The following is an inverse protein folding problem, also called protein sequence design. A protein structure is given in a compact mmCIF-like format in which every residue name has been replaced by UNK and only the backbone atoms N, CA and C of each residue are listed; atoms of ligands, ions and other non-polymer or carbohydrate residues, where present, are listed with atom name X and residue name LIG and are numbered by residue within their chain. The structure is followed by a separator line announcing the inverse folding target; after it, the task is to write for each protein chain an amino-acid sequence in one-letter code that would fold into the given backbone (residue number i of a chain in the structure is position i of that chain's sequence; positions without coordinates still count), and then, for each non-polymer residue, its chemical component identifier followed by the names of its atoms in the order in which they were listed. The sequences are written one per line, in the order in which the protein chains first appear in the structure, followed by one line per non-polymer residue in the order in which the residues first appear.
data_IF_641319975639
#
_entry.id   IF_641319975639
#
_cell.length_a   1.000
_cell.length_b   1.000
_cell.length_c   1.000
_cell.angle_alpha   90.00
_cell.angle_beta   90.00
_cell.angle_gamma   90.00
#
_symmetry.space_group_name_H-M   'P 1'
#
loop_
_entity.id
_entity.type
_entity.pdbx_description
1 polymer ?
#
# COMPACT_ATOMS: atom_id res chain seq x y z
N UNK A 1 28.43 -1.21 45.89
CA UNK A 1 27.37 -0.43 45.12
C UNK A 1 25.97 -0.78 45.18
N UNK A 2 25.23 0.60 45.56
CA UNK A 2 23.71 0.72 45.74
C UNK A 2 23.12 0.15 44.78
N UNK A 3 23.40 -1.10 44.35
CA UNK A 3 22.51 -1.49 43.01
C UNK A 3 20.89 -1.53 42.85
N UNK A 4 20.29 -1.32 44.26
CA UNK A 4 18.78 -0.97 44.09
C UNK A 4 18.58 0.46 43.87
N UNK A 5 19.21 1.25 44.02
CA UNK A 5 18.86 2.82 43.87
C UNK A 5 19.51 2.76 42.95
N UNK A 6 20.26 2.32 42.03
CA UNK A 6 20.71 2.35 40.00
C UNK A 6 19.50 1.96 39.74
N UNK A 7 18.91 0.74 39.52
CA UNK A 7 17.55 0.31 39.05
C UNK A 7 16.65 0.79 39.35
N UNK A 8 16.09 1.42 40.08
CA UNK A 8 15.00 2.34 40.45
C UNK A 8 15.23 3.50 39.66
N UNK A 9 16.74 4.22 39.57
CA UNK A 9 16.78 5.05 38.28
C UNK A 9 16.86 4.90 36.99
N UNK A 10 17.10 3.70 36.80
CA UNK A 10 17.42 3.03 35.25
C UNK A 10 15.18 2.98 35.17
N UNK A 11 14.92 2.44 35.72
CA UNK A 11 13.34 2.76 35.61
C UNK A 11 13.04 3.67 35.37
N UNK A 12 12.72 5.00 36.10
CA UNK A 12 12.47 6.27 36.00
C UNK A 12 12.99 6.95 34.39
N UNK A 13 13.63 6.90 34.39
CA UNK A 13 14.60 6.50 32.88
C UNK A 13 14.08 5.54 31.41
N UNK A 14 13.06 4.70 31.93
CA UNK A 14 12.88 4.22 31.18
C UNK A 14 11.64 5.24 31.00
N UNK A 15 11.18 5.26 29.15
CA UNK A 15 9.88 5.73 28.64
C UNK A 15 8.79 4.44 29.32
N UNK A 16 7.98 5.55 28.95
CA UNK A 16 6.38 4.35 28.43
C UNK A 16 6.48 3.28 27.64
N UNK A 17 6.64 2.16 27.69
CA UNK A 17 6.90 0.82 26.98
C UNK A 17 6.07 0.47 25.50
N UNK A 18 7.11 0.76 24.86
CA UNK A 18 6.72 0.71 23.46
C UNK A 18 5.77 -0.12 23.48
N UNK A 19 4.19 0.14 22.64
CA UNK A 19 3.36 -0.65 22.32
C UNK A 19 4.01 -2.28 21.10
N UNK A 20 3.24 -2.71 20.99
CA UNK A 20 3.58 -3.47 19.82
C UNK A 20 3.14 -3.23 18.65
N UNK A 21 4.32 -3.33 17.28
CA UNK A 21 3.90 -3.04 15.98
C UNK A 21 3.08 -3.66 15.51
N UNK A 22 2.34 -3.41 15.04
CA UNK A 22 1.43 -4.06 14.48
C UNK A 22 1.00 -3.43 12.95
N UNK A 23 1.19 -4.10 11.62
CA UNK A 23 1.01 -3.75 10.39
C UNK A 23 -0.45 -3.40 10.15
N UNK A 24 -0.75 -2.08 9.57
CA UNK A 24 -2.37 -1.84 9.58
C UNK A 24 -3.08 -3.09 8.29
N UNK A 25 -2.08 -3.52 7.14
CA UNK A 25 -1.93 -4.78 6.32
C UNK A 25 -1.43 -4.62 4.87
N UNK A 26 -1.67 -5.74 3.75
CA UNK A 26 -1.10 -5.69 2.94
C UNK A 26 -1.61 -5.23 1.51
N UNK A 27 -1.73 -4.55 0.61
CA UNK A 27 -2.70 -4.51 -0.55
C UNK A 27 -2.46 -5.15 -1.41
N UNK A 28 -2.56 -6.32 -2.27
CA UNK A 28 -2.10 -6.86 -3.52
C UNK A 28 -2.85 -6.51 -4.34
N UNK A 29 -2.04 -5.67 -6.15
CA UNK A 29 -2.52 -5.26 -6.96
C UNK A 29 -2.18 -6.71 -8.07
N UNK A 30 -2.82 -7.93 -8.55
CA UNK A 30 -2.33 -8.94 -9.25
C UNK A 30 -3.24 -8.50 -10.60
N UNK A 31 -1.87 -8.50 -11.31
CA UNK A 31 -2.19 -8.08 -12.90
C UNK A 31 -1.82 -8.89 -13.98
N UNK A 32 -2.63 -9.52 -15.03
CA UNK A 32 -2.15 -10.50 -15.90
C UNK A 32 -0.94 -10.72 -17.13
N UNK A 33 -0.35 -9.46 -16.62
CA UNK A 33 1.18 -9.22 -16.99
C UNK A 33 2.53 -10.33 -16.50
N UNK A 34 3.07 -10.96 -18.22
CA UNK A 34 3.74 -11.57 -18.13
C UNK A 34 5.34 -11.34 -18.41
N UNK A 35 5.63 -10.61 -19.34
CA UNK A 35 6.26 -10.08 -19.81
C UNK A 35 6.92 -8.39 -20.06
N UNK A 36 7.43 -7.94 -18.62
CA UNK A 36 7.85 -6.50 -18.16
C UNK A 36 8.95 -5.95 -19.37
N UNK A 37 8.96 -4.89 -19.80
CA UNK A 37 9.70 -3.84 -20.41
C UNK A 37 9.83 -2.29 -19.96
N UNK A 38 10.87 -1.50 -20.05
CA UNK A 38 11.03 -0.31 -20.00
C UNK A 38 10.50 0.10 -18.50
N UNK A 39 10.97 -0.77 -17.64
CA UNK A 39 10.33 -0.59 -16.13
C UNK A 39 11.07 0.73 -15.73
N UNK A 40 10.02 1.53 -14.88
CA UNK A 40 10.41 2.95 -14.59
C UNK A 40 9.97 2.98 -13.33
N UNK A 41 11.07 3.48 -12.25
CA UNK A 41 10.00 3.92 -10.65
C UNK A 41 10.63 5.40 -10.26
N UNK A 42 9.76 6.08 -10.09
CA UNK A 42 10.07 7.51 -9.31
C UNK A 42 8.96 7.97 -8.15
N UNK A 43 10.13 8.71 -6.95
CA UNK A 43 9.56 9.21 -5.99
C UNK A 43 9.59 10.77 -6.19
N UNK A 44 8.52 11.52 -6.20
CA UNK A 44 8.98 12.87 -6.62
C UNK A 44 8.60 13.28 -5.06
N UNK A 45 9.63 13.41 -4.04
CA UNK A 45 9.42 14.81 -2.82
C UNK A 45 8.43 16.14 -2.56
N UNK A 46 8.17 16.56 -3.87
CA UNK A 46 8.09 17.56 -4.03
C UNK A 46 6.39 17.49 -4.48
N UNK A 47 5.82 16.54 -4.75
CA UNK A 47 4.26 15.72 -4.95
C UNK A 47 4.13 14.91 -4.20
N UNK A 48 4.87 14.70 -3.45
CA UNK A 48 4.68 13.09 -2.55
C UNK A 48 4.00 12.30 -3.11
N UNK A 49 4.38 11.77 -4.80
CA UNK A 49 4.00 10.76 -5.46
C UNK A 49 4.97 10.01 -5.77
N UNK A 50 4.08 8.46 -5.55
CA UNK A 50 5.18 7.73 -6.40
C UNK A 50 4.57 7.51 -7.84
N UNK A 51 5.11 7.01 -8.52
CA UNK A 51 5.46 6.72 -10.07
C UNK A 51 5.52 5.44 -10.34
N UNK A 52 4.78 4.38 -10.80
CA UNK A 52 5.91 3.50 -11.63
C UNK A 52 5.04 3.17 -13.11
N UNK A 53 6.23 3.13 -14.05
CA UNK A 53 5.84 3.14 -15.67
C UNK A 53 6.64 1.48 -15.99
N UNK A 54 5.56 0.71 -16.44
CA UNK A 54 6.64 -0.44 -17.91
C UNK A 54 5.75 -0.52 -18.41
N UNK A 55 5.74 -1.77 -19.37
CA UNK A 55 5.29 -2.08 -20.92
C UNK A 55 5.30 -3.73 -20.52
N UNK A 56 4.12 -3.53 -21.11
CA UNK A 56 3.88 -5.42 -21.08
C UNK A 56 3.20 -5.99 -22.47
N UNK A 57 3.26 -6.42 -22.64
CA UNK A 57 2.68 -6.91 -24.32
C UNK A 57 2.46 -5.89 -25.11
N UNK A 58 3.27 -4.86 -25.51
CA UNK A 58 3.31 -3.61 -26.40
C UNK A 58 2.44 -2.62 -25.87
N UNK A 59 1.99 -2.51 -24.63
CA UNK A 59 1.22 -1.68 -23.65
C UNK A 59 1.64 -0.59 -23.04
N UNK A 60 1.90 0.41 -22.49
CA UNK A 60 2.54 0.94 -21.71
C UNK A 60 1.44 1.03 -20.43
N UNK A 61 1.94 0.62 -19.34
CA UNK A 61 1.27 1.02 -18.07
C UNK A 61 1.57 2.32 -17.06
N UNK A 62 0.82 3.00 -16.55
CA UNK A 62 1.44 3.61 -15.47
C UNK A 62 0.53 3.99 -14.07
N UNK A 63 1.11 3.54 -13.05
CA UNK A 63 1.05 3.28 -11.81
C UNK A 63 1.25 4.71 -10.74
N UNK A 64 0.33 6.09 -10.39
CA UNK A 64 0.63 6.21 -8.99
C UNK A 64 -0.15 6.30 -7.99
N UNK A 65 1.00 7.00 -6.98
CA UNK A 65 0.28 6.16 -5.45
C UNK A 65 0.31 7.66 -5.06
N UNK A 66 -0.65 8.24 -4.27
CA UNK A 66 -0.50 9.43 -2.62
C UNK A 66 -1.34 9.35 -1.86
N UNK A 67 -1.04 9.68 -0.89
CA UNK A 67 -2.31 9.67 0.06
C UNK A 67 -2.22 10.92 0.36
N UNK A 68 -3.90 11.68 0.19
CA UNK A 68 -4.56 12.71 0.47
C UNK A 68 -4.82 13.13 2.43
N UNK A 69 -4.15 13.34 2.71
CA UNK A 69 -4.78 13.78 4.38
C UNK A 69 -5.20 14.64 4.39
N UNK A 70 -6.08 15.67 3.86
CA UNK A 70 -7.28 16.15 4.50
C UNK A 70 -8.59 14.98 4.09
N UNK A 71 -8.18 14.25 3.16
CA UNK A 71 -9.35 13.27 3.10
C UNK A 71 -9.25 11.89 4.08
N UNK A 72 -7.81 11.56 4.11
CA UNK A 72 -7.53 10.33 4.74
C UNK A 72 -7.67 9.14 4.44
N UNK A 73 -7.61 8.70 2.93
CA UNK A 73 -7.11 8.08 1.91
C UNK A 73 -6.30 7.70 1.41
N UNK A 74 -5.68 6.60 0.91
CA UNK A 74 -4.67 6.32 -0.13
C UNK A 74 -5.16 6.20 -1.33
N UNK A 75 -4.81 6.70 -2.76
CA UNK A 75 -5.37 6.72 -3.68
C UNK A 75 -4.00 5.67 -4.52
N UNK A 76 -4.98 5.38 -5.63
CA UNK A 76 -4.10 4.47 -6.73
C UNK A 76 -4.59 4.98 -8.13
N UNK A 77 -3.94 5.61 -8.81
CA UNK A 77 -4.37 6.23 -10.03
C UNK A 77 -3.87 4.79 -10.97
N UNK A 78 -4.38 4.23 -11.65
CA UNK A 78 -3.70 3.16 -12.58
C UNK A 78 -4.12 3.61 -14.26
N UNK A 79 -3.47 3.58 -15.45
CA UNK A 79 -3.58 4.05 -16.38
C UNK A 79 -3.19 3.28 -17.62
N UNK A 80 -3.52 2.96 -18.83
CA UNK A 80 -2.87 1.79 -19.87
C UNK A 80 -3.16 3.05 -20.87
N UNK A 81 -2.00 2.45 -21.49
CA UNK A 81 -2.36 3.44 -23.60
C UNK A 81 -3.09 2.50 -24.53
N UNK A 82 -3.95 1.74 -23.98
CA UNK A 82 -4.91 0.80 -24.93
C UNK A 82 -5.91 0.99 -23.79
N UNK A 83 -7.55 1.27 -24.70
CA UNK A 83 -8.78 0.41 -24.15
C UNK A 83 -8.68 -1.04 -23.33
N UNK A 84 -9.61 -1.12 -22.26
CA UNK A 84 -9.73 -2.25 -21.80
C UNK A 84 -8.40 -2.98 -21.44
N UNK A 85 -7.39 -2.99 -21.19
CA UNK A 85 -6.43 -3.50 -21.24
C UNK A 85 -5.31 -3.70 -19.55
N UNK A 86 -6.43 -3.13 -18.89
CA UNK A 86 -6.58 -2.25 -17.57
C UNK A 86 -7.10 -3.55 -16.79
N UNK A 87 -6.77 -4.33 -16.87
CA UNK A 87 -6.89 -5.45 -15.85
C UNK A 87 -6.48 -5.85 -14.53
N UNK A 88 -7.10 -5.95 -13.25
CA UNK A 88 -6.15 -6.23 -12.32
C UNK A 88 -7.23 -6.97 -11.37
N UNK A 89 -6.71 -7.95 -10.04
CA UNK A 89 -7.64 -7.95 -8.81
C UNK A 89 -6.99 -7.32 -8.02
N UNK A 90 -7.61 -7.14 -7.01
CA UNK A 90 -7.28 -6.56 -5.84
C UNK A 90 -7.38 -7.53 -4.60
N UNK A 91 -6.44 -7.84 -3.69
CA UNK A 91 -6.37 -8.29 -2.56
C UNK A 91 -5.82 -7.59 -1.47
N UNK A 92 -6.49 -7.95 -0.30
CA UNK A 92 -5.85 -7.22 1.30
C UNK A 92 -5.52 -8.17 2.23
N UNK A 93 -4.58 -8.18 2.88
CA UNK A 93 -5.11 -9.43 3.65
C UNK A 93 -4.03 -8.25 5.10
N UNK A 94 -4.62 -8.77 6.54
CA UNK A 94 -4.05 -7.89 7.74
C UNK A 94 -3.97 -9.01 9.03
N UNK A 95 -3.23 -8.48 9.46
CA UNK A 95 -2.77 -9.49 10.79
C UNK A 95 -3.93 -8.90 12.27
N UNK A 96 -4.53 -7.79 11.61
CA UNK A 96 -5.96 -7.15 12.37
C UNK A 96 -7.63 -7.67 12.06
N UNK A 97 -7.86 -7.79 12.70
CA UNK A 97 -8.99 -7.89 12.17
C UNK A 97 -10.16 -7.18 11.17
N UNK A 98 -10.55 -6.82 10.61
CA UNK A 98 -10.75 -6.35 9.32
C UNK A 98 -12.29 -6.42 8.70
N UNK A 99 -12.47 -5.49 8.33
CA UNK A 99 -14.37 -5.87 7.34
C UNK A 99 -13.92 -5.10 5.85
N UNK A 100 -13.89 -5.53 4.98
CA UNK A 100 -13.90 -4.77 3.66
C UNK A 100 -15.22 -4.89 3.19
N UNK A 101 -15.59 -3.46 2.29
CA UNK A 101 -16.76 -2.88 1.81
C UNK A 101 -16.14 -2.15 0.88
N UNK A 102 -16.37 -3.35 -0.64
CA UNK A 102 -16.24 -2.50 -1.74
C UNK A 102 -17.53 -1.62 -2.10
N UNK A 103 -17.06 -0.72 -2.44
CA UNK A 103 -18.01 0.88 -3.51
C UNK A 103 -17.54 1.18 -4.57
N UNK A 104 -18.04 1.06 -5.56
CA UNK A 104 -17.34 1.73 -7.14
C UNK A 104 -18.59 0.78 -7.81
N UNK A 105 -18.84 1.84 -8.89
CA UNK A 105 -19.08 1.37 -11.03
C UNK A 105 -17.74 0.64 -11.57
N UNK A 106 -17.49 -0.77 -11.26
CA UNK A 106 -17.00 -1.62 -12.82
C UNK A 106 -17.69 -2.18 -12.67
N UNK A 107 -17.56 -1.93 -14.89
CA UNK A 107 -18.24 -3.14 -15.36
C UNK A 107 -17.60 -4.60 -14.83
N UNK A 108 -18.19 -5.10 -14.31
CA UNK A 108 -17.48 -6.49 -14.15
C UNK A 108 -16.79 -7.10 -13.06
N UNK A 109 -16.95 -6.57 -11.72
CA UNK A 109 -17.07 -7.33 -10.70
C UNK A 109 -18.29 -8.41 -10.70
N UNK A 110 -17.28 -9.77 -10.68
CA UNK A 110 -17.72 -10.75 -10.22
C UNK A 110 -17.07 -11.06 -8.60
N UNK A 111 -18.11 -10.73 -7.52
CA UNK A 111 -17.79 -10.86 -6.13
C UNK A 111 -16.77 -11.81 -5.36
N UNK A 112 -15.78 -12.15 -4.95
CA UNK A 112 -15.43 -12.92 -4.48
C UNK A 112 -16.07 -13.11 -3.02
N UNK A 113 -16.59 -14.52 -3.20
CA UNK A 113 -17.22 -15.08 -1.87
C UNK A 113 -16.59 -15.52 -1.30
N UNK A 114 -16.21 -15.07 0.04
CA UNK A 114 -15.75 -15.85 1.04
C UNK A 114 -16.74 -17.31 0.78
#
# INVERSE_FOLDING_TARGET
GNYRAADSLNKKMQGKFSESYSPLGTLYIDTPHNDFSNYYRELDLNTATSTVKYQADGVNYTREYFISNPDKIFVIKMTSSEKGKLNFNLRFNSLLRYKINIKGSMPNQKGAKN
#
